data_IF_407921682515
#
_entry.id   IF_407921682515
#
_cell.length_a   1.000
_cell.length_b   1.000
_cell.length_c   1.000
_cell.angle_alpha   90.00
_cell.angle_beta   90.00
_cell.angle_gamma   90.00
#
_symmetry.space_group_name_H-M   'P 1'
#
loop_
_entity.id
_entity.type
_entity.pdbx_description
1 polymer ?
#
# COMPACT_ATOMS: atom_id res chain seq x y z
N UNK A 1 -1.56 -30.91 2.49
CA UNK A 1 -2.12 -29.52 2.72
C UNK A 1 -3.06 -28.73 3.65
N UNK A 2 -3.99 -29.59 3.32
CA UNK A 2 -5.14 -29.36 4.93
C UNK A 2 -4.95 -29.92 5.60
N UNK A 3 -4.24 -30.69 6.02
CA UNK A 3 -3.62 -30.90 7.64
C UNK A 3 -2.75 -29.66 8.21
N UNK A 4 -1.96 -29.53 7.65
CA UNK A 4 -0.50 -28.61 7.62
C UNK A 4 -1.23 -27.19 8.01
N UNK A 5 -2.43 -27.14 6.91
CA UNK A 5 -2.96 -25.35 7.53
C UNK A 5 -4.36 -26.00 8.49
N UNK A 6 -4.68 -26.95 8.64
CA UNK A 6 -5.59 -27.22 10.41
C UNK A 6 -4.54 -26.78 11.73
N UNK A 7 -3.20 -27.47 11.45
CA UNK A 7 -2.10 -27.27 12.16
C UNK A 7 -1.64 -25.97 12.46
N UNK A 8 -1.54 -24.88 11.25
CA UNK A 8 -1.59 -24.32 11.78
C UNK A 8 -2.16 -23.01 12.08
N UNK A 9 -3.81 -23.43 11.88
CA UNK A 9 -5.06 -22.83 12.03
C UNK A 9 -4.91 -23.23 14.37
N UNK A 10 -5.29 -24.10 14.12
CA UNK A 10 -4.65 -24.69 15.55
C UNK A 10 -3.72 -23.80 16.60
N UNK A 11 -2.75 -23.47 16.01
CA UNK A 11 -1.81 -23.14 16.49
C UNK A 11 -1.66 -21.82 16.70
N UNK A 12 -2.15 -21.03 15.57
CA UNK A 12 -2.44 -19.20 15.88
C UNK A 12 -3.65 -18.85 16.78
N UNK A 13 -4.28 -19.65 16.43
CA UNK A 13 -5.90 -19.62 17.75
C UNK A 13 -5.32 -19.62 19.27
N UNK A 14 -4.18 -20.59 19.47
CA UNK A 14 -3.36 -20.93 20.46
C UNK A 14 -3.06 -19.54 21.16
N UNK A 15 -2.22 -19.31 20.09
CA UNK A 15 -1.25 -18.14 19.93
C UNK A 15 -2.11 -16.79 20.76
N UNK A 16 -3.23 -16.30 19.78
CA UNK A 16 -4.00 -15.30 20.10
C UNK A 16 -4.80 -15.60 21.18
N UNK A 17 -5.18 -17.12 21.77
CA UNK A 17 -5.90 -17.11 22.99
C UNK A 17 -4.93 -16.62 24.42
N UNK A 18 -3.75 -16.90 24.03
CA UNK A 18 -2.32 -16.63 24.96
C UNK A 18 -2.24 -15.10 25.15
N UNK A 19 -2.23 -14.53 24.02
CA UNK A 19 -2.43 -12.72 23.96
C UNK A 19 -3.16 -12.29 24.75
N UNK A 20 -4.18 -12.63 24.44
CA UNK A 20 -5.55 -12.11 25.36
C UNK A 20 -5.52 -12.67 26.70
N UNK A 21 -4.85 -13.68 27.63
CA UNK A 21 -5.83 -14.42 28.84
C UNK A 21 -4.19 -14.13 29.77
N UNK A 22 -3.54 -12.88 29.59
CA UNK A 22 -2.52 -12.15 30.47
C UNK A 22 -1.20 -13.75 31.03
N UNK A 23 -1.18 -14.89 30.43
CA UNK A 23 -0.46 -15.67 30.96
C UNK A 23 1.13 -15.13 31.07
N UNK A 24 1.52 -15.04 32.18
CA UNK A 24 2.73 -15.00 33.16
C UNK A 24 3.74 -16.13 33.04
N UNK A 25 5.14 -15.60 32.64
CA UNK A 25 5.82 -16.47 32.85
C UNK A 25 6.45 -17.43 31.81
N UNK A 26 8.55 -17.13 31.09
CA UNK A 26 8.80 -17.68 30.56
C UNK A 26 9.27 -16.75 29.65
N UNK A 27 10.56 -17.54 28.89
CA UNK A 27 11.21 -16.38 27.48
C UNK A 27 10.75 -17.35 26.68
N UNK A 28 9.42 -16.68 26.66
CA UNK A 28 9.03 -16.93 24.87
C UNK A 28 9.07 -15.64 24.24
N UNK A 29 9.47 -15.81 22.78
CA UNK A 29 9.43 -14.96 21.79
C UNK A 29 7.87 -14.90 21.48
N UNK A 30 7.83 -13.43 22.19
CA UNK A 30 5.95 -12.97 22.29
C UNK A 30 5.58 -12.97 21.16
N UNK A 31 4.68 -14.02 21.19
CA UNK A 31 3.47 -14.23 20.03
C UNK A 31 3.03 -12.86 19.17
N UNK A 32 3.64 -12.60 17.95
CA UNK A 32 3.40 -11.13 17.32
C UNK A 32 2.26 -11.04 16.28
N UNK A 33 1.23 -10.05 16.79
CA UNK A 33 -0.03 -9.98 15.45
C UNK A 33 1.10 -9.36 14.31
N UNK A 34 1.05 -10.42 13.27
CA UNK A 34 1.66 -10.21 11.98
C UNK A 34 0.99 -9.70 11.10
N UNK A 35 1.09 -8.47 10.29
CA UNK A 35 0.13 -8.53 9.17
C UNK A 35 0.87 -7.42 7.65
N UNK A 36 0.87 -8.26 6.90
CA UNK A 36 0.85 -7.48 5.22
C UNK A 36 0.27 -6.09 4.77
N UNK A 37 1.42 -5.17 5.00
CA UNK A 37 0.35 -3.62 4.73
C UNK A 37 1.46 -3.01 3.37
N UNK A 38 0.93 -2.61 2.39
CA UNK A 38 1.76 -2.02 0.93
C UNK A 38 2.42 -1.37 1.62
N UNK A 39 3.61 -0.39 0.94
CA UNK A 39 4.19 0.93 1.58
C UNK A 39 3.38 2.07 1.42
N UNK A 40 2.59 2.24 0.35
CA UNK A 40 1.74 3.52 -0.21
C UNK A 40 1.00 3.20 1.11
N UNK A 41 0.42 2.50 1.40
CA UNK A 41 -0.83 2.34 2.53
C UNK A 41 0.10 2.40 3.99
N UNK A 42 1.07 2.03 4.22
CA UNK A 42 1.82 2.34 5.89
C UNK A 42 1.54 3.95 5.40
N UNK A 43 2.29 4.61 4.33
CA UNK A 43 2.79 6.04 4.70
C UNK A 43 1.61 7.20 4.46
N UNK A 44 0.36 6.81 4.46
CA UNK A 44 -0.65 7.62 3.92
C UNK A 44 -1.85 7.14 5.02
N UNK A 45 -2.55 6.31 5.25
CA UNK A 45 -3.76 5.87 6.16
C UNK A 45 -3.41 4.67 7.01
N UNK A 46 -2.70 3.67 6.76
CA UNK A 46 -3.18 2.41 7.81
C UNK A 46 -2.09 2.23 8.98
N UNK A 47 -1.20 3.21 9.10
CA UNK A 47 -0.58 3.46 10.32
C UNK A 47 -1.37 4.14 11.86
N UNK A 48 -1.99 5.33 11.06
CA UNK A 48 -2.72 5.83 12.15
C UNK A 48 -4.02 5.31 12.42
N UNK A 49 -4.65 4.04 11.91
CA UNK A 49 -5.27 3.09 12.11
C UNK A 49 -4.93 2.38 13.13
N UNK A 50 -3.57 1.73 13.42
CA UNK A 50 -3.12 0.82 13.99
C UNK A 50 -2.88 1.65 15.42
N UNK A 51 -2.72 2.43 15.42
CA UNK A 51 -2.23 3.66 16.65
C UNK A 51 -3.16 2.95 18.26
N UNK A 52 -4.84 2.80 17.63
CA UNK A 52 -5.35 2.52 19.18
C UNK A 52 -5.14 0.71 19.64
N UNK A 53 -4.48 -0.01 18.78
CA UNK A 53 -3.97 -1.86 19.21
C UNK A 53 -2.31 -1.59 19.57
N UNK A 54 -2.14 -0.74 19.13
CA UNK A 54 -0.60 -0.04 19.77
C UNK A 54 -0.76 0.06 21.51
N UNK A 55 -1.75 0.91 21.51
CA UNK A 55 -2.17 1.47 22.89
C UNK A 55 -2.30 0.49 23.77
N UNK A 56 -3.48 -0.20 23.50
CA UNK A 56 -4.00 -1.60 24.37
C UNK A 56 -2.84 -2.34 24.20
N UNK A 57 -1.75 -2.19 24.00
CA UNK A 57 -0.76 -3.06 24.20
C UNK A 57 -0.66 -4.72 23.02
N UNK A 58 -1.39 -4.79 21.99
CA UNK A 58 -1.04 -5.90 20.80
C UNK A 58 0.40 -5.36 20.41
N UNK A 59 1.09 -6.66 20.77
CA UNK A 59 2.64 -6.34 20.01
C UNK A 59 2.09 -6.81 18.13
N UNK A 60 2.38 -5.92 17.91
CA UNK A 60 2.07 -5.46 16.29
C UNK A 60 3.46 -5.70 15.73
N UNK A 61 3.40 -6.36 14.20
CA UNK A 61 4.39 -6.39 13.56
C UNK A 61 3.71 -6.23 11.85
N UNK A 62 4.47 -5.35 11.47
CA UNK A 62 4.06 -4.81 10.36
C UNK A 62 4.94 -5.13 9.63
N UNK A 63 4.98 -5.93 7.95
CA UNK A 63 5.11 -6.86 7.16
C UNK A 63 5.17 -5.64 5.33
N UNK A 64 6.09 -4.96 5.11
CA UNK A 64 5.54 -4.19 4.10
C UNK A 64 6.52 -4.81 2.70
N UNK A 65 5.65 -5.21 2.08
CA UNK A 65 5.95 -5.51 0.44
C UNK A 65 4.87 -4.78 -0.39
N UNK A 66 5.04 -4.94 -1.74
CA UNK A 66 4.63 -4.48 -2.87
C UNK A 66 2.94 -5.08 -2.49
N UNK A 67 1.86 -4.36 -3.44
CA UNK A 67 0.88 -4.70 -2.93
C UNK A 67 0.14 -5.97 -3.57
N UNK A 68 0.84 -6.20 -4.51
CA UNK A 68 0.75 -6.82 -5.63
C UNK A 68 1.51 -8.94 -4.90
N UNK A 69 1.64 -8.16 -3.88
CA UNK A 69 2.51 -9.86 -3.73
C UNK A 69 2.13 -9.84 -1.70
N UNK A 70 1.85 -8.93 -1.20
CA UNK A 70 1.49 -8.65 -0.13
C UNK A 70 0.35 -10.18 0.43
N UNK A 71 -0.12 -10.50 -0.02
CA UNK A 71 -1.24 -11.93 -0.33
C UNK A 71 -0.72 -12.84 -0.24
N UNK A 72 1.08 -13.05 -0.97
CA UNK A 72 1.76 -14.56 -0.12
C UNK A 72 1.77 -14.73 1.13
N UNK A 73 2.17 -13.83 1.64
CA UNK A 73 2.73 -13.59 3.53
C UNK A 73 1.27 -14.41 4.14
N UNK A 74 -0.14 -14.16 3.37
CA UNK A 74 -1.14 -14.76 4.19
C UNK A 74 -1.05 -15.93 3.49
N UNK A 75 -1.03 -16.56 2.21
CA UNK A 75 -1.23 -17.93 2.14
C UNK A 75 -0.40 -18.61 2.84
N UNK A 76 1.28 -18.48 3.00
CA UNK A 76 2.42 -18.64 3.57
C UNK A 76 1.72 -18.91 5.36
N UNK A 77 0.77 -18.63 5.62
CA UNK A 77 0.62 -18.58 6.87
C UNK A 77 1.34 -17.80 8.05
N UNK A 78 2.56 -16.49 7.36
CA UNK A 78 3.37 -15.81 7.96
C UNK A 78 2.29 -14.61 8.57
N UNK A 79 1.24 -14.24 8.30
CA UNK A 79 0.38 -12.96 8.77
C UNK A 79 -0.91 -13.09 8.84
N UNK A 80 -1.72 -12.81 9.55
CA UNK A 80 -2.89 -12.45 10.07
C UNK A 80 -3.77 -12.28 9.16
N UNK A 81 -3.40 -11.63 8.32
CA UNK A 81 -3.98 -10.57 7.54
C UNK A 81 -3.05 -9.26 6.62
N UNK A 82 -3.71 -8.96 5.63
CA UNK A 82 -3.20 -8.37 4.62
C UNK A 82 -3.77 -7.25 3.85
N UNK A 83 -3.08 -6.39 3.54
CA UNK A 83 -3.81 -5.04 2.57
C UNK A 83 -3.16 -5.48 1.33
N UNK A 84 -4.18 -5.99 0.03
CA UNK A 84 -3.49 -6.09 -1.17
C UNK A 84 -4.25 -5.75 -2.47
N UNK A 85 -3.96 -5.63 -3.80
CA UNK A 85 -5.20 -5.88 -5.10
C UNK A 85 -5.88 -6.64 -5.09
N UNK A 86 -5.76 -8.03 -4.61
CA UNK A 86 -6.68 -9.05 -4.94
C UNK A 86 -7.74 -8.90 -4.49
N UNK A 87 -8.78 -8.89 -5.07
CA UNK A 87 -10.49 -8.81 -4.88
C UNK A 87 -10.84 -10.38 -4.59
N UNK A 88 -10.03 -10.95 -4.79
CA UNK A 88 -10.89 -12.69 -4.75
C UNK A 88 -10.70 -12.93 -3.66
N UNK A 89 -11.12 -13.69 -2.90
CA UNK A 89 -10.88 -14.02 -1.78
C UNK A 89 -10.35 -15.18 -1.34
N UNK A 90 -9.05 -15.08 -0.65
CA UNK A 90 -7.99 -16.52 -0.46
C UNK A 90 -8.76 -17.91 0.27
N UNK A 91 -8.47 -19.05 -0.26
CA UNK A 91 -9.17 -19.75 0.49
C UNK A 91 -8.66 -20.02 2.46
N UNK A 92 -9.94 -20.26 2.88
CA UNK A 92 -10.27 -19.88 4.35
C UNK A 92 -9.75 -18.31 5.28
N UNK A 93 -10.04 -17.79 3.83
CA UNK A 93 -9.60 -15.82 4.42
C UNK A 93 -11.05 -15.57 4.32
N UNK A 94 -11.43 -14.40 4.91
CA UNK A 94 -12.55 -12.98 4.85
C UNK A 94 -11.95 -12.32 3.94
N UNK A 95 -12.66 -11.69 2.90
CA UNK A 95 -12.19 -10.63 1.90
C UNK A 95 -12.97 -9.08 2.85
N UNK A 96 -12.80 -8.14 2.72
CA UNK A 96 -13.71 -6.70 2.66
C UNK A 96 -12.73 -5.40 1.74
N UNK A 97 -13.76 -5.00 0.82
CA UNK A 97 -13.06 -4.31 0.18
C UNK A 97 -12.98 -3.08 0.87
N UNK A 98 -12.08 -2.37 0.63
CA UNK A 98 -11.27 -1.02 1.59
C UNK A 98 -11.61 0.22 1.19
N UNK A 99 -11.52 0.59 -0.78
CA UNK A 99 -11.97 1.34 -1.50
C UNK A 99 -10.85 1.12 -2.45
N UNK A 100 -10.38 2.56 -3.17
CA UNK A 100 -9.41 3.05 -3.80
C UNK A 100 -8.11 4.06 -3.80
N UNK A 101 -7.43 3.67 -3.62
CA UNK A 101 -6.26 4.87 -3.40
C UNK A 101 -6.09 5.33 -4.76
N UNK A 102 -5.88 6.79 -5.38
CA UNK A 102 -5.44 7.63 -6.78
C UNK A 102 -4.31 7.54 -6.19
N UNK A 103 -3.60 7.55 -7.61
CA UNK A 103 -1.82 7.73 -7.70
C UNK A 103 -2.33 8.91 -8.75
N UNK A 104 -1.83 10.13 -8.75
CA UNK A 104 -1.06 11.23 -9.79
C UNK A 104 0.36 11.21 -9.95
N UNK A 105 0.78 11.77 -11.42
CA UNK A 105 2.02 11.93 -11.41
C UNK A 105 2.58 13.07 -11.14
N UNK A 106 3.69 13.42 -10.13
CA UNK A 106 4.04 14.68 -9.92
C UNK A 106 5.66 14.60 -10.29
N UNK A 107 5.40 16.31 -10.53
CA UNK A 107 6.80 16.48 -10.67
C UNK A 107 7.26 17.85 -9.74
N UNK A 108 8.14 18.40 -9.41
CA UNK A 108 8.66 19.98 -9.04
C UNK A 108 8.08 20.92 -10.54
N UNK A 109 7.76 22.04 -9.63
CA UNK A 109 7.35 23.58 -11.10
C UNK A 109 8.95 23.54 -11.81
N UNK A 110 9.79 23.73 -11.33
CA UNK A 110 11.01 23.84 -12.00
C UNK A 110 11.27 22.96 -13.08
N UNK A 111 11.52 21.50 -12.66
CA UNK A 111 11.76 20.35 -13.50
C UNK A 111 10.50 19.95 -14.84
N UNK A 112 9.08 20.68 -14.25
CA UNK A 112 7.93 20.81 -15.34
C UNK A 112 8.56 22.06 -16.36
N UNK A 113 8.61 23.21 -16.03
CA UNK A 113 9.20 24.11 -16.59
C UNK A 113 10.18 23.66 -17.92
N UNK A 114 11.07 23.26 -17.16
CA UNK A 114 12.41 22.78 -17.79
C UNK A 114 12.06 21.86 -19.30
N UNK A 115 11.56 20.69 -18.34
CA UNK A 115 11.73 19.16 -19.34
C UNK A 115 10.63 19.36 -20.32
N UNK A 116 9.06 19.70 -19.79
CA UNK A 116 7.42 19.90 -20.33
C UNK A 116 7.30 21.43 -20.68
N UNK A 117 8.06 22.40 -20.81
CA UNK A 117 8.02 23.59 -21.44
C UNK A 117 6.50 23.86 -20.87
N UNK A 118 6.31 23.74 -19.28
CA UNK A 118 5.08 24.10 -18.32
C UNK A 118 3.61 23.51 -18.95
N UNK A 119 3.87 22.71 -19.69
CA UNK A 119 2.25 21.82 -20.34
C UNK A 119 2.38 20.37 -19.45
N UNK A 120 1.57 19.83 -20.14
CA UNK A 120 1.48 18.37 -19.39
C UNK A 120 2.39 17.49 -19.85
N UNK A 121 2.38 16.15 -19.64
CA UNK A 121 2.78 14.84 -19.76
C UNK A 121 1.87 14.62 -21.33
N UNK A 122 2.25 14.00 -22.36
CA UNK A 122 1.79 13.55 -23.43
C UNK A 122 1.77 12.43 -24.13
N UNK A 123 1.38 11.80 -24.65
CA UNK A 123 2.02 10.41 -25.65
C UNK A 123 2.96 10.87 -26.23
N UNK A 124 3.64 12.16 -26.40
CA UNK A 124 4.39 12.79 -27.53
C UNK A 124 5.73 12.73 -26.70
N UNK A 125 6.25 13.16 -25.15
CA UNK A 125 6.99 13.36 -24.71
C UNK A 125 7.22 12.29 -23.27
N UNK A 126 6.06 11.90 -23.43
CA UNK A 126 6.56 10.79 -22.10
C UNK A 126 8.04 9.67 -22.31
N UNK A 127 7.71 9.28 -23.06
CA UNK A 127 9.13 8.46 -23.43
C UNK A 127 10.69 9.34 -23.24
N UNK A 128 10.75 10.49 -23.09
CA UNK A 128 11.93 11.55 -22.92
C UNK A 128 12.11 11.29 -21.88
N UNK A 129 10.99 11.21 -20.81
CA UNK A 129 11.13 12.02 -19.45
C UNK A 129 11.78 11.25 -18.44
N UNK A 130 12.42 11.10 -17.11
CA UNK A 130 12.85 10.18 -16.39
C UNK A 130 11.70 9.96 -15.19
N UNK A 131 11.61 8.97 -14.59
CA UNK A 131 10.78 8.47 -14.07
C UNK A 131 11.26 8.04 -12.57
N UNK A 132 11.13 8.26 -11.27
CA UNK A 132 11.46 7.73 -9.94
C UNK A 132 10.35 6.65 -9.84
N UNK A 133 11.05 5.33 -9.58
CA UNK A 133 9.62 4.19 -9.15
C UNK A 133 10.95 3.49 -8.02
N UNK A 134 9.88 2.92 -7.11
CA UNK A 134 10.40 2.19 -5.75
C UNK A 134 11.43 1.17 -6.48
N UNK A 135 11.44 0.29 -7.19
CA UNK A 135 12.23 -0.57 -7.41
C UNK A 135 12.57 -1.33 -8.78
N UNK A 136 12.93 -2.08 -9.59
CA UNK A 136 13.01 -2.88 -10.76
C UNK A 136 11.27 -3.77 -10.86
N UNK A 137 10.80 -4.16 -10.18
CA UNK A 137 9.26 -5.01 -9.91
C UNK A 137 8.67 -3.91 -9.97
N UNK A 138 8.07 -2.54 -9.53
CA UNK A 138 7.54 -1.38 -9.65
C UNK A 138 6.77 -1.50 -11.03
N UNK A 139 5.61 -1.45 -11.78
CA UNK A 139 5.02 -1.49 -12.42
C UNK A 139 4.08 -0.07 -12.24
N UNK A 140 3.87 0.35 -11.55
CA UNK A 140 3.23 1.36 -11.48
C UNK A 140 3.18 2.70 -12.53
N UNK A 141 4.36 3.07 -12.70
CA UNK A 141 4.58 4.92 -13.68
C UNK A 141 4.47 3.50 -15.03
N UNK A 142 4.70 2.76 -15.77
CA UNK A 142 4.13 1.98 -16.79
C UNK A 142 2.83 2.13 -17.44
N UNK A 143 2.18 1.19 -16.04
CA UNK A 143 0.90 1.68 -16.07
C UNK A 143 0.26 2.69 -16.01
N UNK A 144 0.44 4.01 -15.38
CA UNK A 144 -0.25 4.96 -15.42
C UNK A 144 -0.05 5.67 -16.35
N UNK A 145 1.23 5.69 -17.17
CA UNK A 145 1.11 6.21 -18.57
C UNK A 145 0.41 5.02 -19.46
N UNK A 146 0.37 3.78 -19.80
CA UNK A 146 0.06 2.90 -20.47
C UNK A 146 -1.66 2.90 -20.42
N UNK A 147 -2.18 3.37 -19.55
CA UNK A 147 -3.72 3.94 -19.20
C UNK A 147 -4.20 5.11 -19.52
N UNK A 148 -3.44 6.16 -19.24
CA UNK A 148 -3.48 7.49 -19.63
C UNK A 148 -3.51 7.83 -21.30
N UNK A 149 -2.88 7.53 -21.79
CA UNK A 149 -2.78 7.32 -23.10
C UNK A 149 -3.34 6.15 -24.34
N UNK A 150 -3.87 5.63 -23.38
CA UNK A 150 -4.79 4.12 -23.90
C UNK A 150 -3.47 3.36 -25.01
N UNK A 151 -2.01 3.28 -24.56
CA UNK A 151 -1.39 2.30 -24.79
C UNK A 151 -0.99 1.19 -24.24
N UNK A 152 -0.75 -0.07 -25.43
CA UNK A 152 -0.66 -1.52 -24.88
C UNK A 152 0.67 -1.67 -23.68
N UNK A 153 1.60 -1.25 -24.35
CA UNK A 153 3.25 -1.26 -23.53
C UNK A 153 3.37 -0.24 -23.37
N UNK A 154 4.66 0.40 -22.40
CA UNK A 154 5.41 1.47 -22.51
C UNK A 154 6.70 0.92 -21.89
N UNK A 155 7.74 1.72 -22.35
CA UNK A 155 8.80 1.58 -21.97
C UNK A 155 9.15 3.04 -21.37
N UNK A 156 9.48 3.06 -20.37
CA UNK A 156 10.17 4.18 -19.42
C UNK A 156 11.80 4.00 -19.12
N UNK A 157 12.19 5.24 -18.87
CA UNK A 157 13.60 5.76 -17.94
C UNK A 157 13.57 5.78 -16.58
N UNK A 158 14.14 4.94 -15.89
CA UNK A 158 13.95 4.63 -14.69
C UNK A 158 15.35 5.24 -13.55
N UNK A 159 14.42 5.94 -12.55
CA UNK A 159 15.33 6.25 -11.53
C UNK A 159 14.96 5.21 -10.05
N UNK A 160 15.57 4.26 -9.54
CA UNK A 160 14.91 3.97 -8.48
C UNK A 160 15.16 4.32 -7.02
N UNK A 161 14.03 4.80 -5.98
CA UNK A 161 14.13 5.17 -4.95
C UNK A 161 13.15 3.95 -3.88
N UNK A 162 14.01 2.89 -3.43
CA UNK A 162 13.48 2.13 -2.95
C UNK A 162 12.57 3.12 -1.15
N UNK A 163 11.73 4.01 -1.60
CA UNK A 163 11.29 4.58 -0.44
C UNK A 163 9.85 5.51 -0.62
N UNK A 164 8.66 5.39 -0.32
CA UNK A 164 7.55 6.30 -1.04
C UNK A 164 7.95 7.58 -0.49
N UNK A 165 8.46 7.73 0.83
CA UNK A 165 8.94 9.33 1.43
C UNK A 165 10.36 9.35 0.07
N UNK A 166 11.12 8.96 0.03
CA UNK A 166 12.07 9.44 -0.71
C UNK A 166 12.04 9.87 -2.26
N UNK A 167 10.66 9.18 -2.91
CA UNK A 167 10.42 8.67 -4.40
C UNK A 167 9.92 10.92 -4.61
N UNK A 168 9.09 11.47 -3.11
CA UNK A 168 8.73 12.65 -3.35
C UNK A 168 9.39 13.96 -3.50
N UNK A 169 10.48 13.36 -2.02
CA UNK A 169 11.93 13.91 -2.03
C UNK A 169 12.43 14.05 -3.02
N UNK A 170 13.04 13.21 -3.95
CA UNK A 170 13.48 12.88 -5.25
C UNK A 170 13.47 14.27 -6.14
N UNK A 171 11.62 13.61 -6.50
CA UNK A 171 10.39 14.86 -7.42
C UNK A 171 10.78 16.33 -6.82
N UNK A 172 10.64 16.57 -5.76
CA UNK A 172 10.89 17.93 -5.35
C UNK A 172 12.44 18.40 -5.28
N UNK A 173 13.43 17.59 -5.22
CA UNK A 173 14.95 18.09 -5.77
C UNK A 173 15.13 17.47 -7.16
N UNK A 174 14.26 17.85 -8.14
CA UNK A 174 14.22 18.48 -9.57
C UNK A 174 14.55 16.59 -10.56
N UNK A 175 14.22 15.65 -9.73
CA UNK A 175 14.69 14.51 -10.59
C UNK A 175 14.27 13.85 -11.46
N UNK A 176 13.04 13.97 -11.70
CA UNK A 176 12.01 13.20 -12.46
C UNK A 176 10.62 13.76 -12.21
N UNK A 177 9.49 12.53 -12.71
CA UNK A 177 8.30 12.25 -12.90
C UNK A 177 8.15 11.20 -11.64
N UNK A 178 7.23 11.61 -10.64
CA UNK A 178 7.13 9.98 -9.76
C UNK A 178 5.33 9.81 -9.96
N UNK A 179 5.25 8.74 -9.74
CA UNK A 179 3.28 8.58 -9.62
C UNK A 179 3.50 7.71 -8.32
N UNK A 180 2.47 8.77 -7.61
CA UNK A 180 2.52 8.38 -6.11
C UNK A 180 0.88 9.11 -5.57
N UNK A 181 0.46 8.14 -4.27
CA UNK A 181 -0.64 7.90 -4.02
C UNK A 181 -1.66 10.00 -3.56
N UNK A 182 -2.37 10.52 -4.22
CA UNK A 182 -2.43 11.98 -4.11
C UNK A 182 -2.96 12.35 -2.64
N UNK A 183 -3.22 11.25 -1.75
CA UNK A 183 -3.42 11.66 -0.31
C UNK A 183 -1.87 12.04 -0.05
N UNK A 184 -1.13 11.14 -0.41
CA UNK A 184 0.35 11.78 0.45
C UNK A 184 0.81 13.07 -0.16
N UNK A 185 0.25 13.36 -1.38
CA UNK A 185 1.14 14.77 -2.22
C UNK A 185 0.14 16.28 -2.09
N UNK A 186 -1.17 15.80 -1.41
CA UNK A 186 -1.86 16.69 -1.87
C UNK A 186 -1.93 18.50 -1.13
N UNK A 187 -1.22 17.88 0.34
CA UNK A 187 -1.02 19.43 0.69
C UNK A 187 0.17 19.84 -0.44
N UNK A 188 1.45 19.53 -0.51
CA UNK A 188 2.28 19.77 -1.55
C UNK A 188 1.86 20.63 -3.01
N UNK A 189 0.88 19.96 -3.40
CA UNK A 189 0.43 20.45 -4.76
C UNK A 189 -0.73 21.28 -4.35
N UNK A 190 -1.30 21.95 -3.34
CA UNK A 190 -1.84 22.58 -2.90
C UNK A 190 -0.87 24.16 -2.48
N UNK A 191 0.44 23.90 -1.95
CA UNK A 191 1.13 24.74 -1.93
C UNK A 191 1.97 24.99 -3.03
N UNK A 192 1.78 24.35 -3.94
CA UNK A 192 2.61 24.71 -5.54
C UNK A 192 3.89 24.33 -5.26
N UNK A 193 4.43 23.12 -4.32
CA UNK A 193 5.32 22.70 -4.11
C UNK A 193 6.12 21.17 -5.16
N UNK A 194 4.78 21.01 -5.47
CA UNK A 194 4.34 20.05 -6.79
C UNK A 194 3.49 20.36 -7.78
N UNK A 195 3.79 19.89 -8.78
CA UNK A 195 2.65 19.97 -10.15
C UNK A 195 2.24 18.64 -10.09
N UNK A 196 0.93 18.42 -10.91
CA UNK A 196 0.35 17.37 -10.99
C UNK A 196 0.86 17.47 -13.35
N UNK A 197 1.63 16.62 -13.21
CA UNK A 197 2.14 16.80 -14.88
C UNK A 197 1.13 16.11 -15.87
N UNK A 198 0.11 15.38 -15.36
CA UNK A 198 -1.19 14.84 -16.18
C UNK A 198 -2.03 14.75 -15.32
N UNK A 199 -2.95 16.13 -15.35
CA UNK A 199 -3.94 16.46 -14.20
C UNK A 199 -5.41 16.13 -15.30
N UNK A 200 -5.41 15.82 -16.20
CA UNK A 200 -6.74 15.05 -16.56
C UNK A 200 -6.99 13.63 -16.57
N UNK A 201 -5.95 13.01 -15.49
CA UNK A 201 -5.96 11.33 -15.56
C UNK A 201 -5.35 11.80 -13.66
N UNK A 202 -5.88 9.91 -13.34
CA UNK A 202 -5.81 9.68 -12.09
C UNK A 202 -5.44 7.84 -12.53
N UNK A 203 -4.53 7.27 -11.89
CA UNK A 203 -4.77 5.69 -11.58
C UNK A 203 -5.42 5.30 -10.17
N UNK A 204 -6.63 4.46 -10.34
CA UNK A 204 -7.45 4.27 -9.36
C UNK A 204 -6.93 2.99 -8.97
N UNK A 205 -6.63 2.40 -7.73
CA UNK A 205 -6.33 1.20 -7.74
C UNK A 205 -6.62 0.60 -6.74
N UNK A 206 -8.07 -0.08 -6.88
CA UNK A 206 -8.16 -0.81 -5.61
C UNK A 206 -7.63 -1.73 -4.89
N UNK A 207 -8.17 -1.64 -3.25
CA UNK A 207 -7.49 -1.98 -2.66
C UNK A 207 -8.59 -3.20 -1.34
N UNK A 208 -8.09 -4.32 -0.99
CA UNK A 208 -9.00 -4.99 -0.09
C UNK A 208 -7.84 -5.62 1.24
N UNK A 209 -8.75 -5.91 1.82
CA UNK A 209 -8.60 -6.76 3.48
C UNK A 209 -8.42 -7.88 3.17
N UNK A 210 -7.58 -8.87 3.11
CA UNK A 210 -8.16 -10.28 3.77
C UNK A 210 -7.14 -10.70 5.16
N UNK A 211 -8.36 -11.32 6.08
CA UNK A 211 -7.86 -12.09 7.29
C UNK A 211 -7.69 -13.32 7.16
N UNK A 212 -7.60 -14.28 7.72
CA UNK A 212 -7.76 -15.54 8.33
C UNK A 212 -9.37 -15.07 8.74
N UNK A 213 -10.15 -16.39 8.34
CA UNK A 213 -11.46 -16.60 9.09
C UNK A 213 -11.48 -17.51 10.37
N UNK A 214 -10.91 -16.37 11.55
CA UNK A 214 -10.51 -17.18 12.86
C UNK A 214 -11.63 -16.59 13.62
N UNK A 215 -11.87 -16.92 14.91
CA UNK A 215 -12.72 -16.29 15.94
C UNK A 215 -12.09 -16.11 16.88
N UNK A 216 -11.37 -14.69 16.64
CA UNK A 216 -10.21 -13.98 17.46
C UNK A 216 -10.87 -12.40 17.58
N UNK A 217 -10.77 -11.79 19.09
CA UNK A 217 -11.31 -10.42 19.66
C UNK A 217 -10.35 -9.84 18.75
N UNK A 218 -9.05 -10.30 18.40
CA UNK A 218 -7.89 -9.12 18.18
C UNK A 218 -7.71 -9.02 16.36
N UNK A 219 -7.96 -9.91 15.97
CA UNK A 219 -8.27 -10.59 14.90
C UNK A 219 -9.44 -8.95 14.11
N UNK A 220 -10.35 -9.46 15.02
CA UNK A 220 -12.03 -8.69 14.95
C UNK A 220 -11.69 -7.01 15.12
N UNK A 221 -10.85 -6.95 15.75
CA UNK A 221 -10.56 -4.95 16.06
C UNK A 221 -9.73 -4.88 15.18
N UNK A 222 -8.85 -5.64 14.80
CA UNK A 222 -7.70 -5.00 13.89
C UNK A 222 -8.51 -5.09 12.29
N UNK A 223 -8.66 -5.85 12.03
CA UNK A 223 -10.33 -5.55 10.84
C UNK A 223 -11.12 -4.52 10.77
N UNK A 224 -11.98 -4.20 12.11
CA UNK A 224 -12.70 -2.70 12.50
C UNK A 224 -11.80 -1.75 11.93
N UNK A 225 -10.48 -1.64 12.86
CA UNK A 225 -9.66 -0.51 13.04
C UNK A 225 -9.03 -0.20 11.72
N UNK A 226 -8.82 -1.20 10.80
CA UNK A 226 -8.14 -1.26 8.85
C UNK A 226 -9.35 -0.33 7.83
N UNK A 227 -10.83 -1.30 8.13
CA UNK A 227 -12.14 -1.03 7.60
C UNK A 227 -12.60 0.48 7.78
N UNK A 228 -12.65 0.97 8.97
CA UNK A 228 -13.00 2.41 9.34
C UNK A 228 -11.67 3.17 8.94
N UNK A 229 -10.64 3.14 8.84
CA UNK A 229 -9.41 4.18 8.20
C UNK A 229 -9.55 4.77 6.82
N UNK A 230 -9.81 3.41 6.24
CA UNK A 230 -9.62 3.16 4.55
C UNK A 230 -11.41 4.02 4.31
N UNK A 231 -12.43 3.58 5.06
CA UNK A 231 -13.69 3.81 4.66
C UNK A 231 -13.21 5.95 5.11
N UNK A 232 -12.59 6.40 5.85
CA UNK A 232 -12.17 7.55 5.65
C UNK A 232 -11.17 8.23 4.91
N UNK A 233 -9.73 7.17 4.08
CA UNK A 233 -8.87 7.94 3.63
C UNK A 233 -9.32 7.59 1.81
N UNK A 234 -9.36 6.21 1.71
CA UNK A 234 -9.99 5.56 0.46
C UNK A 234 -11.19 6.56 -0.31
N UNK A 235 -11.31 6.44 -1.60
CA UNK A 235 -12.32 6.73 -2.75
C UNK A 235 -13.13 5.15 -2.49
N UNK A 236 -14.17 5.86 -2.32
CA UNK A 236 -15.38 4.80 -2.24
C UNK A 236 -15.53 3.75 -4.26
N UNK A 237 -15.04 2.89 -3.92
CA UNK A 237 -15.40 2.69 -5.65
C UNK A 237 -17.01 1.95 -5.57
N UNK A 238 -17.75 2.42 -6.83
CA UNK A 238 -18.56 2.12 -7.32
C UNK A 238 -19.31 0.42 -7.51
#
# INVERSE_FOLDING_TARGET
HTKQLRLLRADLQRDLQELTSGATGGQREEARVSIAVNADSISTWALPALGGLVRQGVPLEIITEDQDFTHEWLRQGQVLGCVTTLGQALRGCNVVALGAMDYVAIASPLWASEQLQGGPLTPHNFHTQRYIAYNRKDDMHAEFVARAFGLRQVSLRHLFVPSCEGQVQAALAHWGISVVPLLRVRELLALGQLVNVAPSFSLSVPLYWHCWNLESEVLRTLSQAITLAATRSLVVVP
#
